data_IF_418610069944
#
_entry.id   IF_418610069944
#
_cell.length_a   1.000
_cell.length_b   1.000
_cell.length_c   1.000
_cell.angle_alpha   90.00
_cell.angle_beta   90.00
_cell.angle_gamma   90.00
#
_symmetry.space_group_name_H-M   'P 1'
#
loop_
_entity.id
_entity.type
_entity.pdbx_description
1 polymer ?
#
# COMPACT_ATOMS: atom_id res chain seq x y z
N UNK A 1 2.36 10.70 12.14
CA UNK A 1 1.87 10.33 10.66
C UNK A 1 1.03 9.49 11.08
N UNK A 2 -0.13 9.58 10.54
CA UNK A 2 -1.50 9.19 10.61
C UNK A 2 -1.46 8.21 8.78
N UNK A 3 -0.93 6.39 9.39
CA UNK A 3 -0.88 5.31 8.00
C UNK A 3 -2.11 4.91 8.35
N UNK A 4 -2.69 4.90 7.46
CA UNK A 4 -3.85 4.30 6.96
C UNK A 4 -3.80 3.70 5.75
N UNK A 5 -4.58 2.64 5.54
CA UNK A 5 -4.35 1.91 3.88
C UNK A 5 -4.74 2.48 2.79
N UNK A 6 -5.69 3.13 3.07
CA UNK A 6 -6.65 4.25 2.08
C UNK A 6 -5.43 5.24 1.74
N UNK A 7 -5.30 5.80 2.80
CA UNK A 7 -4.01 6.82 2.22
C UNK A 7 -2.95 6.28 1.42
N UNK A 8 -2.39 5.31 1.76
CA UNK A 8 -1.66 4.41 1.05
C UNK A 8 -2.07 4.22 -0.38
N UNK A 9 -3.29 3.54 -0.65
CA UNK A 9 -3.86 3.57 -2.09
C UNK A 9 -3.43 4.54 -2.79
N UNK A 10 -4.03 5.39 -1.85
CA UNK A 10 -4.17 6.59 -2.95
C UNK A 10 -2.99 7.45 -3.53
N UNK A 11 -1.76 7.18 -2.47
CA UNK A 11 -0.69 7.70 -2.81
C UNK A 11 0.09 6.90 -3.76
N UNK A 12 -0.20 5.80 -3.69
CA UNK A 12 0.13 5.17 -4.79
C UNK A 12 -0.12 5.08 -5.98
N UNK A 13 -1.32 5.15 -6.43
CA UNK A 13 -2.18 5.54 -7.02
C UNK A 13 -2.02 7.01 -8.11
N UNK A 14 -1.53 8.04 -7.13
CA UNK A 14 -0.96 9.21 -7.47
C UNK A 14 0.40 9.13 -8.24
N UNK A 15 1.38 8.20 -7.58
CA UNK A 15 2.96 8.40 -8.02
C UNK A 15 2.95 6.95 -9.04
N UNK A 16 1.85 6.42 -9.39
CA UNK A 16 2.14 5.35 -10.33
C UNK A 16 1.12 5.90 -11.78
N UNK A 17 0.19 6.96 -11.72
CA UNK A 17 -0.10 7.50 -12.72
C UNK A 17 0.38 7.48 -13.94
N UNK A 18 1.51 8.91 -13.50
CA UNK A 18 2.21 9.07 -14.78
C UNK A 18 3.29 7.62 -15.52
N UNK A 19 3.41 6.92 -14.58
CA UNK A 19 4.41 5.71 -15.38
C UNK A 19 3.20 4.59 -15.62
N UNK A 20 1.88 4.79 -15.93
CA UNK A 20 0.96 3.64 -16.18
C UNK A 20 -0.15 5.04 -16.84
N UNK A 21 0.14 5.36 -18.00
CA UNK A 21 -1.07 6.60 -18.19
C UNK A 21 -2.22 5.41 -18.50
N UNK A 22 -3.58 6.05 -18.94
CA UNK A 22 -4.47 5.64 -19.05
C UNK A 22 -5.33 4.44 -18.45
N UNK A 23 -4.70 4.26 -17.31
CA UNK A 23 -4.91 2.59 -16.71
C UNK A 23 -5.41 3.33 -15.08
N UNK A 24 -6.92 2.91 -15.12
CA UNK A 24 -7.62 3.23 -13.84
C UNK A 24 -6.86 2.73 -12.58
N UNK A 25 -7.09 3.02 -11.54
CA UNK A 25 -6.44 2.83 -10.04
C UNK A 25 -7.60 2.51 -9.37
N UNK A 26 -7.80 1.34 -8.70
CA UNK A 26 -9.01 0.96 -8.01
C UNK A 26 -8.07 0.28 -6.65
N UNK A 27 -8.99 0.27 -5.73
CA UNK A 27 -8.79 -0.60 -5.00
C UNK A 27 -9.62 -1.36 -3.98
N UNK A 28 -10.68 -1.77 -5.12
CA UNK A 28 -11.70 -2.89 -4.27
C UNK A 28 -12.16 -3.91 -6.09
N UNK A 29 -11.55 -4.82 -6.12
CA UNK A 29 -11.38 -5.83 -7.50
C UNK A 29 -13.04 -5.79 -7.43
N UNK A 30 -13.88 -6.10 -6.77
CA UNK A 30 -15.39 -6.49 -6.75
C UNK A 30 -16.31 -5.51 -7.32
N UNK A 31 -15.52 -3.94 -7.45
CA UNK A 31 -16.18 -3.46 -7.98
C UNK A 31 -16.56 -3.06 -9.83
N UNK A 32 -18.03 -3.10 -9.94
CA UNK A 32 -18.17 -3.86 -11.14
C UNK A 32 -18.26 -2.51 -12.21
N UNK A 33 -18.22 -2.88 -13.58
CA UNK A 33 -18.21 -1.75 -14.78
C UNK A 33 -16.57 -1.42 -14.95
N UNK A 34 -15.87 -2.14 -14.08
CA UNK A 34 -14.47 -1.73 -14.09
C UNK A 34 -13.63 -2.34 -15.93
N UNK A 35 -13.29 -1.72 -16.53
CA UNK A 35 -12.62 -2.36 -17.69
C UNK A 35 -11.15 -2.20 -17.99
N UNK A 36 -10.51 -2.90 -18.16
CA UNK A 36 -8.39 -3.21 -18.94
C UNK A 36 -8.78 -1.88 -19.48
N UNK A 37 -7.63 -0.78 -19.47
CA UNK A 37 -6.26 -1.21 -18.11
C UNK A 37 -6.99 -0.88 -16.47
N UNK A 38 -6.68 -1.52 -16.18
CA UNK A 38 -7.11 -1.30 -14.66
C UNK A 38 -6.02 -1.80 -13.73
N UNK A 39 -5.85 -1.36 -12.70
CA UNK A 39 -4.64 -1.85 -11.63
C UNK A 39 -5.34 -1.41 -10.33
N UNK A 40 -5.84 -3.05 -9.73
CA UNK A 40 -5.96 -3.05 -8.13
C UNK A 40 -5.07 -2.75 -7.14
N UNK A 41 -5.20 -2.07 -6.15
CA UNK A 41 -3.97 -2.02 -5.26
C UNK A 41 -4.72 -2.72 -3.84
N UNK A 42 -3.94 -4.10 -3.53
CA UNK A 42 -4.48 -4.27 -2.43
C UNK A 42 -3.92 -4.53 -1.52
N UNK A 43 -4.40 -4.72 -0.13
CA UNK A 43 -3.51 -5.43 1.14
C UNK A 43 -3.71 -7.17 0.98
N UNK A 44 -2.33 -7.54 0.77
CA UNK A 44 -2.58 -8.95 0.87
C UNK A 44 -2.60 -9.70 2.58
N UNK A 45 -2.04 -8.52 3.69
CA UNK A 45 -1.61 -9.11 4.99
C UNK A 45 -0.75 -8.40 5.35
N UNK A 46 -1.10 -8.25 6.81
CA UNK A 46 -0.12 -7.31 7.63
C UNK A 46 0.26 -7.86 9.19
N UNK A 47 1.61 -7.74 9.31
CA UNK A 47 1.60 -8.14 10.76
C UNK A 47 2.53 -6.88 11.72
N UNK A 48 2.12 -6.82 12.71
CA UNK A 48 2.47 -5.53 13.69
C UNK A 48 3.59 -6.63 14.67
N UNK A 49 4.87 -5.60 14.60
CA UNK A 49 5.82 -5.84 16.23
C UNK A 49 5.50 -4.85 17.11
N UNK A 50 5.70 -4.92 18.25
CA UNK A 50 5.56 -3.92 19.17
C UNK A 50 7.18 -3.95 19.46
N UNK A 51 7.60 -2.43 20.08
CA UNK A 51 8.80 -2.32 20.42
C UNK A 51 8.34 -0.99 21.58
N UNK A 52 9.56 -1.36 22.35
CA UNK A 52 9.84 -0.62 23.62
C UNK A 52 8.92 1.35 23.34
N UNK A 53 8.56 1.66 24.25
CA UNK A 53 8.45 2.96 23.78
C UNK A 53 7.33 3.38 23.24
N UNK A 54 6.37 2.52 22.63
CA UNK A 54 5.20 2.73 22.33
C UNK A 54 5.91 2.51 20.76
N UNK A 55 6.46 2.68 20.01
CA UNK A 55 6.81 2.10 18.52
C UNK A 55 5.96 0.90 18.23
N UNK A 56 5.62 0.90 17.22
CA UNK A 56 5.14 -0.92 16.41
C UNK A 56 5.91 -0.30 15.24
N UNK A 57 6.21 -1.65 14.37
CA UNK A 57 6.80 -1.95 12.98
C UNK A 57 5.82 -2.67 12.73
N UNK A 58 4.96 -1.89 11.40
CA UNK A 58 3.88 -2.66 10.56
C UNK A 58 4.65 -3.23 9.15
N UNK A 59 4.47 -4.40 9.29
CA UNK A 59 5.10 -5.00 8.08
C UNK A 59 3.97 -5.47 6.78
N UNK A 60 3.29 -4.44 5.68
CA UNK A 60 2.11 -4.80 5.26
C UNK A 60 2.40 -5.29 3.65
N UNK A 61 2.06 -6.17 3.52
CA UNK A 61 2.32 -7.08 1.84
C UNK A 61 1.20 -6.59 1.16
N UNK A 62 1.36 -6.35 0.01
CA UNK A 62 0.77 -5.20 -1.04
C UNK A 62 0.78 -6.39 -2.16
N UNK A 63 -0.52 -6.34 -3.05
CA UNK A 63 -0.29 -6.33 -4.34
C UNK A 63 -1.25 -5.80 -5.32
N UNK A 64 -0.23 -5.71 -6.68
CA UNK A 64 -0.58 -4.70 -7.55
C UNK A 64 -0.95 -5.47 -8.54
N UNK A 65 -2.14 -5.79 -8.89
CA UNK A 65 -2.59 -6.65 -10.04
C UNK A 65 -3.81 -5.91 -11.20
N UNK A 66 -2.68 -5.78 -12.19
CA UNK A 66 -2.66 -5.32 -13.33
C UNK A 66 -3.32 -6.09 -14.08
N UNK A 67 -4.49 -5.30 -15.11
CA UNK A 67 -5.00 -5.82 -16.14
C UNK A 67 -5.25 -5.49 -17.33
N UNK A 68 -4.74 -6.14 -18.26
CA UNK A 68 -4.97 -5.26 -19.48
C UNK A 68 -6.05 -6.71 -20.80
N UNK A 69 -6.64 -6.14 -21.66
CA UNK A 69 -7.56 -6.52 -22.42
C UNK A 69 -6.61 -7.82 -23.25
N UNK A 70 -7.44 -9.50 -22.31
CA UNK A 70 -6.75 -10.06 -22.91
C UNK A 70 -6.85 -10.87 -24.12
N UNK A 71 -7.84 -9.93 -24.57
CA UNK A 71 -7.93 -10.10 -26.32
C UNK A 71 -6.20 -9.45 -27.01
N UNK A 72 -5.75 -9.24 -26.52
CA UNK A 72 -4.33 -8.40 -27.14
C UNK A 72 -3.50 -9.62 -27.61
N UNK A 73 -2.75 -9.23 -28.81
CA UNK A 73 -2.24 -9.60 -29.32
C UNK A 73 -0.91 -9.82 -28.17
N UNK A 74 -0.38 -9.24 -28.41
CA UNK A 74 1.48 -8.88 -27.37
C UNK A 74 0.65 -8.65 -26.26
N UNK A 75 0.07 -9.53 -25.61
CA UNK A 75 -0.49 -9.20 -24.19
C UNK A 75 0.25 -9.61 -22.83
N UNK A 76 1.38 -10.14 -23.44
CA UNK A 76 2.05 -11.10 -22.30
C UNK A 76 3.48 -9.93 -22.41
N UNK A 77 4.04 -9.55 -23.56
CA UNK A 77 5.19 -8.69 -24.08
C UNK A 77 4.27 -6.93 -23.08
N UNK A 78 3.08 -6.67 -23.13
CA UNK A 78 3.18 -5.77 -23.00
C UNK A 78 2.95 -6.18 -20.96
N UNK A 79 2.87 -6.85 -20.44
CA UNK A 79 2.61 -7.23 -18.98
C UNK A 79 4.35 -7.35 -18.61
N UNK A 80 5.30 -7.81 -19.65
CA UNK A 80 6.51 -7.68 -19.32
C UNK A 80 7.10 -6.06 -19.13
N UNK A 81 6.44 -5.27 -20.05
CA UNK A 81 7.04 -3.93 -20.27
C UNK A 81 6.60 -3.18 -18.21
N UNK A 82 5.19 -3.41 -17.99
CA UNK A 82 4.71 -3.20 -16.73
C UNK A 82 5.38 -3.31 -16.04
N UNK A 83 5.90 -4.43 -16.13
CA UNK A 83 6.88 -5.07 -15.21
C UNK A 83 7.69 -4.79 -14.63
N UNK A 84 8.89 -4.49 -16.09
CA UNK A 84 9.82 -3.08 -15.95
C UNK A 84 10.01 -1.92 -15.60
N UNK A 85 8.42 -1.85 -15.79
CA UNK A 85 8.55 -0.11 -15.44
C UNK A 85 8.10 0.13 -14.22
N UNK A 86 7.64 -0.87 -12.92
CA UNK A 86 7.35 -1.01 -12.00
C UNK A 86 8.84 -1.51 -11.32
N UNK A 87 9.19 -2.29 -11.61
CA UNK A 87 10.68 -2.57 -11.59
C UNK A 87 11.59 -1.31 -11.15
N UNK A 88 11.28 -0.34 -12.24
CA UNK A 88 11.77 0.68 -12.09
C UNK A 88 11.59 1.94 -10.87
N UNK A 89 10.43 2.10 -11.28
CA UNK A 89 9.87 2.67 -10.40
C UNK A 89 9.76 2.88 -8.62
N UNK A 90 9.21 1.24 -8.38
CA UNK A 90 8.45 0.84 -7.25
C UNK A 90 9.59 0.60 -6.11
N UNK A 91 10.55 0.83 -6.03
CA UNK A 91 12.36 0.81 -5.21
C UNK A 91 11.62 1.59 -4.12
N UNK A 92 11.00 2.99 -4.28
CA UNK A 92 10.74 3.71 -2.96
C UNK A 92 9.45 4.30 -3.74
N UNK A 93 8.41 5.23 -3.20
CA UNK A 93 7.43 6.17 -3.42
C UNK A 93 7.19 7.25 -2.24
N UNK A 94 6.64 8.22 -2.65
CA UNK A 94 6.24 9.07 -1.70
C UNK A 94 4.96 8.94 -0.91
N UNK A 95 4.91 8.66 0.19
CA UNK A 95 3.66 8.56 0.98
C UNK A 95 2.93 10.65 1.66
N UNK A 96 2.18 10.29 1.44
CA UNK A 96 1.55 11.84 2.15
C UNK A 96 -0.03 10.80 2.74
N UNK A 97 -0.30 11.90 3.93
CA UNK A 97 -1.32 12.04 4.41
C UNK A 97 -2.55 12.31 4.72
N UNK A 98 -1.78 13.54 4.04
CA UNK A 98 -2.61 14.63 3.58
C UNK A 98 -2.39 15.78 4.13
N UNK A 99 -1.16 15.54 4.88
CA UNK A 99 -1.08 16.76 5.96
C UNK A 99 0.39 16.89 5.34
N UNK A 100 1.42 18.21 5.69
CA UNK A 100 2.37 18.59 4.91
C UNK A 100 3.48 18.12 4.69
N UNK A 101 3.86 16.84 5.66
CA UNK A 101 4.76 15.70 5.66
C UNK A 101 4.19 15.11 4.55
N UNK A 102 5.55 14.80 3.87
CA UNK A 102 5.58 13.44 3.10
C UNK A 102 6.75 12.85 3.35
N UNK A 103 6.42 11.49 3.27
CA UNK A 103 7.81 10.73 3.55
C UNK A 103 7.73 9.60 2.56
N UNK A 104 9.24 9.51 2.01
CA UNK A 104 9.71 8.71 1.11
C UNK A 104 9.27 6.97 1.47
N UNK A 105 8.91 5.94 1.48
CA UNK A 105 8.71 4.66 1.74
C UNK A 105 9.22 4.24 0.98
N UNK A 106 10.38 2.99 1.39
CA UNK A 106 10.79 1.70 0.50
C UNK A 106 10.32 0.73 0.76
N UNK A 107 10.28 -0.20 -0.53
CA UNK A 107 9.38 -1.32 -0.61
C UNK A 107 10.41 -2.33 -0.65
N UNK A 108 10.18 -3.90 -0.04
CA UNK A 108 11.01 -4.80 0.03
C UNK A 108 10.25 -5.94 -0.66
N UNK A 109 11.17 -6.96 -0.68
CA UNK A 109 10.95 -8.35 -1.63
C UNK A 109 9.75 -7.78 -2.55
N UNK A 110 10.36 -7.02 -3.79
CA UNK A 110 9.34 -7.56 -4.70
C UNK A 110 9.48 -8.18 -5.89
N UNK A 111 8.83 -8.62 -6.33
CA UNK A 111 8.48 -9.59 -7.22
C UNK A 111 6.89 -9.76 -8.22
N UNK A 112 7.09 -10.06 -9.25
CA UNK A 112 6.53 -9.97 -10.38
C UNK A 112 6.00 -11.46 -10.83
N UNK A 113 4.81 -11.56 -11.12
CA UNK A 113 3.93 -13.04 -11.40
C UNK A 113 2.90 -12.70 -12.83
N UNK A 114 3.39 -13.29 -13.57
CA UNK A 114 2.36 -13.10 -14.69
C UNK A 114 1.54 -14.40 -14.94
N UNK A 115 0.23 -14.47 -14.42
CA UNK A 115 -0.78 -15.65 -14.94
C UNK A 115 -2.14 -15.20 -15.92
N UNK A 116 -3.06 -16.04 -15.70
CA UNK A 116 -4.26 -16.30 -16.88
C UNK A 116 -4.82 -14.65 -15.92
N UNK A 117 -4.26 -13.78 -14.92
CA UNK A 117 -5.38 -12.90 -14.03
C UNK A 117 -4.50 -11.96 -14.12
N UNK A 118 -3.21 -11.90 -14.83
CA UNK A 118 -3.04 -10.76 -15.31
C UNK A 118 -1.49 -10.37 -14.36
N UNK A 119 -0.89 -9.58 -14.32
CA UNK A 119 0.27 -8.84 -13.67
C UNK A 119 0.30 -8.96 -12.34
N UNK A 120 0.62 -9.56 -11.31
CA UNK A 120 0.58 -9.76 -9.90
C UNK A 120 2.08 -8.82 -9.55
N UNK A 121 1.97 -7.45 -9.08
CA UNK A 121 3.41 -6.98 -8.69
C UNK A 121 3.33 -7.09 -6.77
N UNK A 122 4.15 -7.91 -6.65
CA UNK A 122 3.77 -8.01 -5.07
C UNK A 122 5.23 -7.36 -4.43
N UNK A 123 4.95 -6.60 -3.32
CA UNK A 123 5.85 -6.20 -2.21
C UNK A 123 5.29 -6.13 -0.47
N UNK A 124 6.40 -5.27 0.15
CA UNK A 124 6.16 -5.49 1.75
C UNK A 124 7.14 -4.36 1.81
N UNK A 125 6.03 -3.57 3.07
CA UNK A 125 6.45 -1.94 3.21
C UNK A 125 6.81 -2.21 4.82
N UNK A 126 7.58 -1.55 5.41
CA UNK A 126 8.35 -1.73 6.82
C UNK A 126 7.82 -0.24 7.30
N UNK A 127 6.96 -0.36 8.12
CA UNK A 127 6.31 1.52 8.58
C UNK A 127 6.80 1.37 10.13
N UNK A 128 7.40 2.16 10.61
CA UNK A 128 7.45 2.62 12.24
C UNK A 128 5.96 3.27 12.31
N UNK A 129 5.19 2.93 13.26
CA UNK A 129 4.40 4.04 13.33
C UNK A 129 4.24 4.37 15.01
N UNK A 130 4.10 4.97 15.46
CA UNK A 130 3.99 5.59 17.08
C UNK A 130 2.58 5.02 17.49
N UNK A 131 2.19 4.42 18.21
CA UNK A 131 0.71 3.98 18.55
C UNK A 131 0.28 5.61 19.29
N UNK A 132 -1.10 5.90 18.55
CA UNK A 132 -1.36 6.75 19.79
C UNK A 132 -1.87 6.62 21.25
N UNK A 133 -1.16 7.63 21.70
CA UNK A 133 -0.96 7.43 23.06
C UNK A 133 -2.27 7.77 23.67
N UNK A 134 -3.11 7.29 24.09
CA UNK A 134 -4.87 7.98 24.94
C UNK A 134 -3.90 8.49 25.91
N UNK A 135 -3.55 9.48 26.36
CA UNK A 135 -3.17 10.67 27.12
C UNK A 135 -4.74 10.44 28.07
N UNK A 136 -5.73 10.66 27.57
CA UNK A 136 -6.50 11.13 28.67
C UNK A 136 -7.19 9.55 29.29
N UNK A 137 -6.75 8.55 28.63
CA UNK A 137 -7.23 7.34 28.76
C UNK A 137 -6.42 6.48 29.78
N UNK A 138 -4.76 7.20 29.55
CA UNK A 138 -3.72 6.73 30.67
C UNK A 138 -3.89 7.33 32.17
N UNK A 139 -4.34 8.92 31.75
CA UNK A 139 -4.71 9.64 33.04
C UNK A 139 -5.97 8.92 33.64
N UNK A 140 -6.98 8.91 32.84
CA UNK A 140 -8.00 8.11 33.73
C UNK A 140 -7.44 7.24 34.40
N UNK A 141 -7.06 6.24 34.19
CA UNK A 141 -6.76 4.88 34.55
C UNK A 141 -5.68 5.18 35.97
N UNK A 142 -4.92 6.19 35.76
CA UNK A 142 -4.33 6.53 36.77
C UNK A 142 -4.65 7.19 37.99
N UNK A 143 -5.55 7.62 37.68
CA UNK A 143 -6.59 8.52 38.77
C UNK A 143 -7.38 7.71 38.83
N UNK A 144 -7.92 6.48 38.49
CA UNK A 144 -8.76 5.86 39.14
C UNK A 144 -7.90 4.80 39.92
N UNK A 145 -6.83 4.62 39.32
CA UNK A 145 -5.65 3.77 40.29
C UNK A 145 -5.96 4.70 41.60
N UNK A 146 -5.47 6.00 41.37
CA UNK A 146 -5.15 6.31 42.62
C UNK A 146 -6.29 6.87 43.54
N UNK A 147 -7.55 6.63 42.86
CA UNK A 147 -8.71 7.00 43.57
C UNK A 147 -8.96 6.12 44.35
N UNK A 148 -8.87 5.40 43.42
CA UNK A 148 -8.85 3.43 43.94
C UNK A 148 -7.98 3.06 44.55
N UNK A 149 -8.08 3.92 45.08
CA UNK A 149 -6.83 3.77 45.00
C UNK A 149 -6.22 4.31 46.28
#
# INVERSE_FOLDING_TARGET
MNFTITTLARSLAEYLAPFLPGVQMLEDPAQQGVEPPCMFIQQRGSDIKSYPGGRELRTIRLDLTYLLDYNLTDLRQQYNKAAEALDFCMKEFPYSDGTESEKLLHTYDRSADIDNDGLHYKFELRVFVEKPVDTVKMQTQTVNQKVNQ
#
